data_IF_200784495931
#
_entry.id   IF_200784495931
#
_cell.length_a   1.000
_cell.length_b   1.000
_cell.length_c   1.000
_cell.angle_alpha   90.00
_cell.angle_beta   90.00
_cell.angle_gamma   90.00
#
_symmetry.space_group_name_H-M   'P 1'
#
loop_
_entity.id
_entity.type
_entity.pdbx_description
1 polymer ?
#
# COMPACT_ATOMS: atom_id res chain seq x y z
N UNK A 1 -17.33 -6.46 -2.98
CA UNK A 1 -17.26 -5.05 -1.98
C UNK A 1 -15.52 -5.13 -2.33
N UNK A 2 -14.89 -4.43 -2.68
CA UNK A 2 -13.47 -4.05 -2.75
C UNK A 2 -12.78 -4.00 -1.19
N UNK A 3 -13.67 -3.02 -0.42
CA UNK A 3 -13.64 -2.80 1.09
C UNK A 3 -13.52 -4.51 1.45
N UNK A 4 -13.96 -5.23 1.71
CA UNK A 4 -13.96 -6.56 2.16
C UNK A 4 -13.57 -7.12 1.80
N UNK A 5 -12.47 -6.43 0.26
CA UNK A 5 -11.28 -7.83 0.07
C UNK A 5 -10.32 -7.68 0.31
N UNK A 6 -9.82 -5.98 0.47
CA UNK A 6 -8.74 -5.91 1.53
C UNK A 6 -8.30 -6.45 2.51
N UNK A 7 -9.48 -6.86 3.14
CA UNK A 7 -9.62 -7.34 4.93
C UNK A 7 -8.69 -8.76 5.15
N UNK A 8 -8.14 -9.33 3.58
CA UNK A 8 -7.89 -10.68 3.77
C UNK A 8 -6.21 -10.57 3.89
N UNK A 9 -5.70 -9.07 3.83
CA UNK A 9 -4.40 -8.73 4.86
C UNK A 9 -4.29 -8.42 6.22
N UNK A 10 -5.33 -8.09 6.55
CA UNK A 10 -5.37 -8.20 8.29
C UNK A 10 -5.56 -10.23 8.40
N UNK A 11 -6.32 -10.56 8.11
CA UNK A 11 -6.19 -12.31 7.85
C UNK A 11 -4.65 -13.00 7.89
N UNK A 12 -4.05 -12.45 6.91
CA UNK A 12 -2.80 -12.64 6.73
C UNK A 12 -1.37 -12.28 7.78
N UNK A 13 -1.76 -11.03 8.25
CA UNK A 13 -1.31 -10.08 9.73
C UNK A 13 -1.42 -11.24 10.69
N UNK A 14 -2.41 -10.99 10.85
CA UNK A 14 -2.96 -12.28 11.96
C UNK A 14 -2.42 -13.37 11.80
N UNK A 15 -2.25 -14.51 11.00
CA UNK A 15 -1.51 -15.27 10.90
C UNK A 15 0.19 -15.55 10.95
N UNK A 16 0.49 -14.25 11.19
CA UNK A 16 2.10 -13.89 10.76
C UNK A 16 2.62 -14.07 12.25
N UNK A 17 1.45 -13.09 13.01
CA UNK A 17 2.01 -12.60 14.35
C UNK A 17 2.54 -13.52 15.48
N UNK A 18 2.06 -14.75 14.99
CA UNK A 18 1.94 -15.72 16.12
C UNK A 18 0.76 -16.15 16.91
N UNK A 19 -0.12 -17.34 16.66
CA UNK A 19 -0.25 -17.92 17.91
C UNK A 19 -2.46 -18.19 17.86
N UNK A 20 -2.83 -16.93 17.16
CA UNK A 20 -4.10 -16.30 17.10
C UNK A 20 -4.89 -17.69 16.88
N UNK A 21 -5.19 -18.68 17.48
CA UNK A 21 -7.06 -19.56 17.48
C UNK A 21 -7.93 -18.44 17.62
N UNK A 22 -8.21 -17.54 16.60
CA UNK A 22 -9.23 -16.60 16.58
C UNK A 22 -10.30 -17.22 15.92
N UNK A 23 -11.90 -17.72 16.39
CA UNK A 23 -12.57 -18.46 15.79
C UNK A 23 -13.30 -17.68 14.66
N UNK A 24 -13.05 -16.77 14.18
CA UNK A 24 -13.57 -15.47 13.14
C UNK A 24 -13.29 -16.01 11.89
N UNK A 25 -14.47 -16.34 11.48
CA UNK A 25 -14.44 -16.72 10.09
C UNK A 25 -13.71 -15.79 8.78
N UNK A 26 -12.24 -16.21 8.81
CA UNK A 26 -11.37 -14.99 8.17
C UNK A 26 -11.68 -15.39 6.46
N UNK A 27 -12.02 -14.51 5.97
CA UNK A 27 -12.45 -15.27 4.29
C UNK A 27 -10.83 -15.74 3.47
N UNK A 28 -11.26 -17.25 3.91
CA UNK A 28 -9.72 -18.12 3.12
C UNK A 28 -9.61 -17.18 1.53
N UNK A 29 -8.49 -16.85 1.75
CA UNK A 29 -8.02 -16.44 -0.29
C UNK A 29 -7.95 -17.13 -1.54
N UNK A 30 -9.48 -16.87 -1.68
CA UNK A 30 -9.86 -17.41 -3.27
C UNK A 30 -9.57 -16.95 -4.24
N UNK A 31 -8.38 -17.24 -5.42
CA UNK A 31 -8.42 -16.49 -6.57
C UNK A 31 -8.88 -15.95 -7.08
N UNK A 32 -10.19 -17.16 -7.61
CA UNK A 32 -11.52 -16.47 -8.67
C UNK A 32 -11.97 -15.47 -7.79
N UNK A 33 -12.61 -15.12 -6.47
CA UNK A 33 -13.24 -14.44 -5.85
C UNK A 33 -12.53 -12.81 -5.50
N UNK A 34 -11.12 -13.38 -5.89
CA UNK A 34 -10.56 -12.27 -5.22
C UNK A 34 -9.39 -11.30 -6.53
N UNK A 35 -9.60 -11.83 -7.66
CA UNK A 35 -8.86 -11.36 -9.29
C UNK A 35 -9.20 -9.54 -8.80
N UNK A 36 -9.67 -9.09 -8.45
CA UNK A 36 -9.98 -7.19 -8.38
C UNK A 36 -8.60 -7.40 -7.46
N UNK A 37 -8.38 -7.81 -6.09
CA UNK A 37 -7.47 -7.29 -5.17
C UNK A 37 -6.68 -7.93 -5.44
N UNK A 38 -5.93 -9.03 -6.63
CA UNK A 38 -4.62 -9.79 -6.87
C UNK A 38 -4.36 -8.44 -8.19
N UNK A 39 -5.31 -7.93 -8.85
CA UNK A 39 -4.83 -7.16 -10.25
C UNK A 39 -4.19 -5.74 -8.90
N UNK A 40 -4.94 -5.10 -8.40
CA UNK A 40 -4.61 -4.10 -7.51
C UNK A 40 -3.07 -4.66 -6.37
N UNK A 41 -2.62 -5.44 -5.87
CA UNK A 41 -1.77 -6.03 -5.57
C UNK A 41 -0.13 -6.04 -6.83
N UNK A 42 -0.54 -6.37 -7.47
CA UNK A 42 0.01 -6.54 -8.96
C UNK A 42 0.31 -5.15 -9.29
N UNK A 43 -0.52 -4.16 -9.28
CA UNK A 43 -0.17 -2.93 -9.93
C UNK A 43 0.92 -2.29 -8.64
N UNK A 44 0.22 -2.30 -7.59
CA UNK A 44 0.97 -2.14 -6.26
C UNK A 44 2.82 -2.79 -6.89
N UNK A 45 3.03 -3.71 -6.72
CA UNK A 45 3.92 -4.45 -6.94
C UNK A 45 5.21 -3.94 -8.54
N UNK A 46 4.56 -3.70 -9.65
CA UNK A 46 5.04 -2.49 -10.61
C UNK A 46 5.07 -1.40 -9.95
N UNK A 47 4.21 -0.60 -9.74
CA UNK A 47 4.42 0.95 -8.93
C UNK A 47 6.09 1.27 -8.10
N UNK A 48 5.75 0.16 -7.26
CA UNK A 48 6.61 -0.11 -5.83
C UNK A 48 8.45 -0.35 -6.74
N UNK A 49 8.35 -0.89 -7.38
CA UNK A 49 9.49 -1.31 -8.20
C UNK A 49 10.16 -0.61 -9.22
N UNK A 50 9.03 -0.07 -9.98
CA UNK A 50 9.76 1.39 -10.85
C UNK A 50 9.81 2.66 -10.31
N UNK A 51 9.77 2.69 -9.11
CA UNK A 51 9.87 3.88 -8.47
C UNK A 51 11.65 4.02 -7.89
N UNK A 52 12.59 5.17 -8.68
CA UNK A 52 13.57 5.02 -8.49
C UNK A 52 14.08 5.96 -7.02
N UNK A 53 13.06 6.91 -6.61
CA UNK A 53 13.84 7.35 -5.76
C UNK A 53 12.87 7.82 -4.50
N UNK A 54 11.44 8.45 -5.02
CA UNK A 54 10.30 8.06 -3.80
C UNK A 54 8.80 7.85 -4.95
N UNK A 55 8.41 7.03 -3.98
CA UNK A 55 6.54 6.77 -3.93
C UNK A 55 6.08 7.32 -3.40
N UNK A 56 4.94 8.03 -3.84
CA UNK A 56 3.99 9.11 -3.00
C UNK A 56 2.50 7.74 -3.58
N UNK A 57 2.09 7.54 -2.70
CA UNK A 57 0.70 6.49 -2.72
C UNK A 57 -0.12 7.35 -2.11
N UNK A 58 -1.51 7.77 -3.03
CA UNK A 58 -2.95 8.77 -2.47
C UNK A 58 -3.53 8.13 -2.83
N UNK A 59 -4.65 7.75 -2.07
CA UNK A 59 -5.86 7.33 -2.06
C UNK A 59 -7.11 8.04 -1.07
N UNK A 60 -8.23 8.06 -1.85
CA UNK A 60 -9.51 8.65 -1.25
C UNK A 60 -10.11 8.37 -0.48
N UNK A 61 -10.77 6.73 -0.66
CA UNK A 61 -11.64 6.26 -0.17
C UNK A 61 -11.24 5.25 0.79
N UNK A 62 -10.09 5.35 1.55
CA UNK A 62 -9.57 4.20 1.99
C UNK A 62 -9.61 2.61 2.06
N UNK A 63 -10.00 2.06 0.99
CA UNK A 63 -9.66 0.95 0.43
C UNK A 63 -8.81 0.34 0.91
N UNK A 64 -7.57 0.69 0.45
CA UNK A 64 -6.36 0.13 0.81
C UNK A 64 -5.12 0.72 2.11
N UNK A 65 -6.63 0.62 3.18
CA UNK A 65 -6.05 1.16 4.56
C UNK A 65 -5.47 -0.54 5.05
N UNK A 66 -6.18 -1.27 5.03
CA UNK A 66 -5.63 -2.85 5.53
C UNK A 66 -3.63 -2.79 4.72
N UNK A 67 -3.24 -2.50 3.73
CA UNK A 67 -2.12 -2.61 3.40
C UNK A 67 -0.88 -1.43 3.98
N UNK A 68 -1.73 0.17 3.81
CA UNK A 68 -0.98 0.92 4.60
C UNK A 68 -0.66 0.28 5.98
N UNK A 69 -1.69 0.01 7.01
CA UNK A 69 -1.16 -0.59 8.34
C UNK A 69 -0.07 -1.78 8.45
N UNK A 70 -0.19 -2.81 7.21
CA UNK A 70 0.89 -3.78 7.10
C UNK A 70 1.96 -3.04 6.70
N UNK A 71 1.96 -2.25 5.48
CA UNK A 71 3.68 -1.30 5.68
C UNK A 71 3.73 -0.80 6.99
N UNK A 72 3.05 -0.37 7.96
CA UNK A 72 3.06 0.69 9.02
C UNK A 72 3.44 -0.36 10.40
N UNK A 73 2.75 -2.03 10.16
CA UNK A 73 3.76 -2.45 10.87
C UNK A 73 4.82 -2.84 10.67
N UNK A 74 5.24 -3.15 9.63
CA UNK A 74 6.68 -3.54 8.89
C UNK A 74 7.79 -2.60 9.05
N UNK A 75 7.12 -1.19 9.39
CA UNK A 75 7.57 0.36 9.24
C UNK A 75 8.80 0.37 7.93
N UNK A 76 8.03 0.12 6.94
CA UNK A 76 8.17 0.72 5.91
C UNK A 76 7.74 1.79 5.20
N UNK A 77 6.70 2.57 5.67
CA UNK A 77 6.07 3.35 5.13
C UNK A 77 5.67 4.68 6.09
N UNK A 78 6.02 5.54 5.73
CA UNK A 78 5.46 7.36 6.20
C UNK A 78 4.29 7.41 5.76
N UNK A 79 3.46 7.38 6.75
CA UNK A 79 1.92 7.88 6.92
C UNK A 79 1.88 9.37 6.87
N UNK A 80 1.33 10.28 6.47
CA UNK A 80 0.60 11.75 6.84
C UNK A 80 -0.47 12.13 6.15
N UNK A 81 -0.93 13.03 6.66
CA UNK A 81 -1.78 13.90 6.40
C UNK A 81 -1.68 14.76 5.20
N UNK A 82 -1.90 14.75 4.27
CA UNK A 82 -1.51 15.65 3.34
C UNK A 82 -2.72 16.98 3.34
N UNK A 83 -1.24 17.88 3.07
CA UNK A 83 -1.39 19.25 3.68
C UNK A 83 -0.24 20.22 2.99
N UNK A 84 -0.32 21.44 2.98
CA UNK A 84 0.62 22.53 2.28
C UNK A 84 1.89 22.04 2.56
N UNK A 85 2.62 21.89 3.69
CA UNK A 85 3.75 21.79 4.13
C UNK A 85 4.44 20.39 3.61
N UNK A 86 3.28 19.32 3.19
CA UNK A 86 3.83 17.95 3.53
C UNK A 86 3.58 18.09 1.34
N UNK A 87 2.82 18.79 0.70
CA UNK A 87 2.93 19.28 -0.83
C UNK A 87 4.63 20.12 -1.05
N UNK A 88 5.07 20.59 -0.20
CA UNK A 88 6.25 21.71 -0.71
C UNK A 88 7.52 20.42 -0.43
N UNK A 89 7.23 19.23 0.79
CA UNK A 89 8.20 18.69 0.69
C UNK A 89 8.12 17.42 -0.78
N UNK A 90 7.04 17.46 -1.34
CA UNK A 90 6.95 16.31 -2.43
C UNK A 90 7.85 17.31 -3.46
N UNK A 91 8.05 18.51 -3.75
CA UNK A 91 8.02 19.26 -4.58
C UNK A 91 10.13 18.93 -5.11
N UNK A 92 10.36 18.64 -5.84
CA UNK A 92 11.55 18.37 -6.29
C UNK A 92 12.05 19.58 -7.20
N UNK A 93 12.96 20.20 -6.63
CA UNK A 93 14.11 21.01 -7.66
C UNK A 93 14.68 20.24 -8.81
N UNK A 94 14.43 20.75 -9.83
CA UNK A 94 15.23 20.07 -10.88
C UNK A 94 16.13 21.04 -11.70
N UNK A 95 17.15 21.33 -11.43
CA UNK A 95 17.83 22.24 -12.39
C UNK A 95 18.28 21.98 -13.83
N UNK A 96 17.95 22.47 -14.73
CA UNK A 96 18.58 22.41 -15.71
C UNK A 96 19.66 21.05 -16.80
N UNK A 97 20.67 21.21 -15.55
CA UNK A 97 21.43 20.12 -15.74
C UNK A 97 20.92 19.09 -15.57
N UNK A 98 19.99 18.89 -13.97
CA UNK A 98 19.65 17.40 -14.29
C UNK A 98 18.82 16.65 -15.20
N UNK A 99 18.04 17.89 -16.20
CA UNK A 99 17.41 17.17 -17.94
C UNK A 99 18.37 16.71 -18.30
N UNK A 100 19.60 17.33 -18.83
CA UNK A 100 20.38 17.49 -19.72
C UNK A 100 21.02 16.09 -19.36
N UNK A 101 21.31 15.27 -17.81
CA UNK A 101 21.86 14.16 -17.31
C UNK A 101 21.20 12.88 -17.43
N UNK A 102 20.16 13.24 -17.76
CA UNK A 102 18.50 11.98 -17.96
C UNK A 102 18.60 10.94 -18.64
#
# INVERSE_FOLDING_TARGET
DLNNEWRVIYEYMEKKTVGSSSPVSSPCFDRGRYNVLCFELKQLYVAITRARQRLWICERDGLSSPMFDYWRELNVVQVREFGYSFAKEMQVSSTLDNWRER
#
